data_IF_724813278376
#
_entry.id   IF_724813278376
#
_cell.length_a   1.000
_cell.length_b   1.000
_cell.length_c   1.000
_cell.angle_alpha   90.00
_cell.angle_beta   90.00
_cell.angle_gamma   90.00
#
_symmetry.space_group_name_H-M   'P 1'
#
loop_
_entity.id
_entity.type
_entity.pdbx_description
1 polymer ?
#
# COMPACT_ATOMS: atom_id res chain seq x y z
N UNK A 1 23.70 -5.62 6.02
CA UNK A 1 23.51 -6.20 4.83
C UNK A 1 21.92 -6.49 4.94
N UNK A 2 21.94 -7.13 5.91
CA UNK A 2 20.46 -7.84 6.36
C UNK A 2 19.28 -7.15 6.40
N UNK A 3 18.52 -6.27 5.93
CA UNK A 3 17.65 -4.96 6.30
C UNK A 3 17.23 -4.57 5.17
N UNK A 4 17.35 -5.30 4.15
CA UNK A 4 16.68 -4.94 2.40
C UNK A 4 15.72 -5.60 2.34
N UNK A 5 14.27 -4.83 3.05
CA UNK A 5 13.07 -5.33 2.46
C UNK A 5 12.92 -4.61 0.83
N UNK A 6 12.68 -5.63 0.46
CA UNK A 6 12.29 -5.07 -0.83
C UNK A 6 11.28 -5.98 -1.44
N UNK A 7 9.88 -4.95 -1.36
CA UNK A 7 8.51 -6.09 -2.22
C UNK A 7 7.51 -7.08 -1.26
N UNK A 8 8.33 -6.95 0.14
CA UNK A 8 7.08 -7.71 1.10
C UNK A 8 7.01 -6.75 2.21
N UNK A 9 6.56 -5.66 2.29
CA UNK A 9 6.07 -4.54 3.51
C UNK A 9 5.43 -5.13 4.34
N UNK A 10 4.97 -5.88 4.29
CA UNK A 10 3.74 -6.77 5.69
C UNK A 10 4.65 -7.43 6.20
N UNK A 11 5.99 -7.80 5.96
CA UNK A 11 6.38 -8.72 6.43
C UNK A 11 7.60 -8.06 7.43
N UNK A 12 7.72 -6.81 7.25
CA UNK A 12 8.62 -6.09 7.90
C UNK A 12 7.67 -5.16 9.12
N UNK A 13 6.40 -5.15 9.17
CA UNK A 13 5.48 -4.47 10.16
C UNK A 13 5.76 -4.85 11.60
N UNK A 14 5.91 -6.06 11.85
CA UNK A 14 6.18 -6.68 13.49
C UNK A 14 7.75 -6.20 14.08
N UNK A 15 8.38 -5.55 13.52
CA UNK A 15 9.56 -4.84 13.96
C UNK A 15 9.00 -3.85 14.74
N UNK A 16 7.42 -3.29 14.93
CA UNK A 16 6.91 -1.76 15.27
C UNK A 16 6.27 -2.66 16.38
N UNK A 17 6.61 -2.26 18.14
CA UNK A 17 5.99 -2.63 18.77
C UNK A 17 4.92 -2.56 19.27
N UNK A 18 4.23 -1.30 18.43
CA UNK A 18 2.97 -0.98 18.84
C UNK A 18 2.28 -1.53 17.78
N UNK A 19 2.63 -2.52 17.18
CA UNK A 19 1.26 -3.45 16.42
C UNK A 19 0.82 -4.29 16.79
N UNK A 20 -0.11 -4.62 17.32
CA UNK A 20 -0.76 -5.92 18.14
C UNK A 20 -1.19 -6.75 17.38
N UNK A 21 -1.47 -6.55 16.21
CA UNK A 21 -2.07 -7.85 15.06
C UNK A 21 -1.99 -7.56 13.92
N UNK A 22 -1.85 -8.98 13.26
CA UNK A 22 -1.47 -8.82 11.50
C UNK A 22 -1.88 -9.88 10.78
N UNK A 23 -3.11 -9.61 9.84
CA UNK A 23 -3.99 -10.30 9.03
C UNK A 23 -2.97 -10.51 7.59
N UNK A 24 -2.65 -11.41 7.37
CA UNK A 24 -1.84 -11.50 5.85
C UNK A 24 -2.56 -12.52 5.14
N UNK A 25 -3.22 -12.12 4.20
CA UNK A 25 -4.43 -12.42 3.12
C UNK A 25 -3.40 -12.81 1.60
N UNK A 26 -3.28 -14.10 1.78
CA UNK A 26 -2.79 -14.55 0.51
C UNK A 26 -3.16 -16.32 0.00
N UNK A 27 -3.45 -15.94 -0.81
CA UNK A 27 -4.40 -17.00 -1.50
C UNK A 27 -3.35 -18.66 -2.08
N UNK A 28 -2.53 -18.08 -2.44
CA UNK A 28 -1.22 -19.10 -3.00
C UNK A 28 -0.36 -19.31 -1.34
N UNK A 29 -0.72 -20.60 -0.71
CA UNK A 29 0.21 -21.28 0.41
C UNK A 29 1.74 -21.87 -0.24
N UNK A 30 1.51 -22.55 -1.14
CA UNK A 30 2.67 -22.00 -2.01
C UNK A 30 3.62 -21.01 -1.84
N UNK A 31 3.38 -20.26 -2.34
CA UNK A 31 4.20 -18.72 -2.48
C UNK A 31 4.72 -18.60 -0.97
N UNK A 32 3.80 -18.81 -0.28
CA UNK A 32 4.50 -17.98 1.39
C UNK A 32 5.44 -19.18 2.02
N UNK A 33 5.36 -20.64 1.48
CA UNK A 33 6.00 -21.43 2.12
C UNK A 33 7.74 -21.10 1.02
N UNK A 34 7.16 -20.69 -0.54
CA UNK A 34 8.79 -20.92 -0.80
C UNK A 34 9.46 -19.34 -0.64
N UNK A 35 8.71 -18.44 0.19
CA UNK A 35 8.97 -16.70 0.74
C UNK A 35 9.70 -17.35 1.87
N UNK A 36 9.48 -18.16 2.65
CA UNK A 36 9.81 -18.23 3.93
C UNK A 36 11.27 -19.26 3.90
N UNK A 37 11.40 -19.89 2.89
CA UNK A 37 12.37 -21.10 2.30
C UNK A 37 13.64 -20.28 1.89
N UNK A 38 13.42 -19.24 0.94
CA UNK A 38 14.27 -19.46 0.15
C UNK A 38 14.69 -17.50 0.26
N UNK A 39 13.70 -16.94 0.72
CA UNK A 39 14.19 -15.36 1.18
C UNK A 39 13.31 -15.28 2.69
N UNK A 40 14.29 -15.76 3.66
CA UNK A 40 13.98 -16.00 5.17
C UNK A 40 14.42 -15.06 5.59
N UNK A 41 15.49 -13.51 5.25
CA UNK A 41 15.43 -12.27 5.54
C UNK A 41 14.55 -11.49 5.64
N UNK A 42 13.64 -11.93 4.73
CA UNK A 42 12.62 -10.65 4.03
C UNK A 42 11.42 -11.55 4.91
N UNK A 43 11.01 -12.97 5.13
CA UNK A 43 9.83 -13.53 5.23
C UNK A 43 9.68 -13.70 6.93
N UNK A 44 11.20 -13.62 7.74
CA UNK A 44 11.04 -13.93 8.92
C UNK A 44 9.89 -13.11 9.50
N UNK A 45 9.26 -12.09 9.29
CA UNK A 45 7.87 -11.86 10.04
C UNK A 45 6.88 -12.46 10.01
N UNK A 46 6.56 -13.35 8.99
CA UNK A 46 5.71 -14.12 8.93
C UNK A 46 5.62 -15.48 10.21
N UNK A 47 6.87 -15.20 11.12
CA UNK A 47 6.85 -16.64 11.78
C UNK A 47 6.13 -15.37 13.46
N UNK A 48 5.68 -14.11 13.15
CA UNK A 48 6.02 -13.45 14.24
C UNK A 48 4.58 -14.08 15.12
N UNK A 49 4.58 -14.21 16.25
CA UNK A 49 3.09 -14.62 16.76
C UNK A 49 1.86 -13.34 16.52
N UNK A 50 2.02 -12.61 16.30
CA UNK A 50 0.83 -11.28 16.18
C UNK A 50 0.23 -11.67 14.28
N UNK A 51 1.17 -12.20 13.48
CA UNK A 51 0.85 -12.60 12.28
C UNK A 51 0.28 -13.56 12.18
N UNK A 52 -1.18 -13.48 11.66
CA UNK A 52 -2.03 -14.45 11.19
C UNK A 52 -1.97 -14.82 9.30
N UNK A 53 -1.84 -16.06 9.00
CA UNK A 53 -2.34 -16.02 7.38
C UNK A 53 -2.94 -16.39 7.27
N UNK A 54 -4.14 -16.05 5.88
CA UNK A 54 -4.84 -16.74 5.61
C UNK A 54 -4.84 -17.07 4.23
N UNK A 55 -5.19 -18.29 3.66
CA UNK A 55 -5.01 -18.97 2.12
C UNK A 55 -6.30 -18.55 1.42
N UNK A 56 -6.47 -16.87 1.43
CA UNK A 56 -7.92 -16.92 0.65
C UNK A 56 -8.23 -15.54 -0.28
N UNK A 57 -9.11 -15.38 -1.31
CA UNK A 57 -9.27 -14.11 -1.93
C UNK A 57 -9.43 -12.70 -0.84
N UNK A 58 -8.54 -11.59 -0.75
CA UNK A 58 -8.25 -10.27 -0.48
C UNK A 58 -9.83 -9.98 -0.22
N UNK A 59 -10.79 -9.75 -0.88
CA UNK A 59 -12.02 -9.54 -1.48
C UNK A 59 -12.66 -9.71 -0.43
N UNK A 60 -13.06 -11.86 -0.34
CA UNK A 60 -13.64 -12.42 0.51
C UNK A 60 -13.57 -12.26 1.72
N UNK A 61 -12.53 -11.93 1.81
CA UNK A 61 -11.94 -11.65 3.40
C UNK A 61 -12.45 -10.24 3.82
N UNK A 62 -12.16 -9.70 3.46
CA UNK A 62 -12.79 -8.07 4.02
C UNK A 62 -14.34 -8.48 3.75
N UNK A 63 -14.79 -9.17 3.20
CA UNK A 63 -16.44 -8.68 3.00
C UNK A 63 -17.13 -8.74 4.49
N UNK A 64 -17.75 -7.71 5.27
CA UNK A 64 -18.46 -7.93 5.96
C UNK A 64 -17.75 -7.38 6.98
N UNK A 65 -16.27 -7.13 7.23
CA UNK A 65 -15.55 -6.61 8.40
C UNK A 65 -16.00 -5.04 8.16
N UNK A 66 -16.23 -4.24 9.39
CA UNK A 66 -16.40 -2.84 9.59
C UNK A 66 -15.46 -2.47 10.68
N UNK A 67 -14.99 -1.50 10.84
CA UNK A 67 -14.11 -1.12 11.40
C UNK A 67 -13.16 -1.70 12.36
N UNK A 68 -12.41 -2.94 11.60
CA UNK A 68 -11.85 -3.67 12.25
C UNK A 68 -10.01 -3.04 12.54
N UNK A 69 -9.21 -2.53 11.47
CA UNK A 69 -8.36 -2.14 10.72
C UNK A 69 -7.71 -0.77 10.42
N UNK A 70 -6.59 -0.31 11.33
CA UNK A 70 -6.22 0.77 11.78
C UNK A 70 -5.49 1.03 10.07
N UNK A 71 -4.69 0.00 9.45
CA UNK A 71 -4.17 0.12 8.12
C UNK A 71 -4.28 -1.20 7.42
N UNK A 72 -4.56 -0.44 6.13
CA UNK A 72 -4.58 -1.97 5.16
C UNK A 72 -3.56 -1.40 4.33
N UNK A 73 -2.83 -2.69 3.57
CA UNK A 73 -1.93 -2.25 2.76
C UNK A 73 -2.31 -3.67 1.75
N UNK A 74 -2.73 -3.08 0.59
CA UNK A 74 -2.87 -3.92 -0.48
C UNK A 74 -1.17 -4.12 -1.87
N UNK A 75 -0.87 -4.88 -1.36
CA UNK A 75 0.45 -5.17 -2.39
C UNK A 75 0.13 -6.04 -3.05
N UNK A 76 -1.12 -5.92 -3.37
CA UNK A 76 -1.18 -7.19 -5.05
C UNK A 76 -0.66 -6.71 -6.19
N UNK A 77 -0.22 -7.56 -7.05
CA UNK A 77 0.49 -7.43 -8.03
C UNK A 77 -0.82 -7.04 -9.05
N UNK A 78 0.01 -6.52 -10.27
CA UNK A 78 -0.71 -6.20 -11.52
C UNK A 78 -2.66 -6.13 -11.66
N UNK A 79 -3.40 -5.39 -12.29
CA UNK A 79 -5.09 -4.90 -12.30
C UNK A 79 -5.35 -6.24 -13.23
N UNK A 80 -4.63 -7.58 -13.60
CA UNK A 80 -4.68 -8.52 -14.49
C UNK A 80 -5.37 -10.06 -13.80
N UNK A 81 -6.29 -10.87 -14.30
CA UNK A 81 -6.27 -12.15 -14.16
C UNK A 81 -6.82 -12.36 -12.74
N UNK A 82 -6.09 -12.66 -11.86
CA UNK A 82 -6.95 -13.29 -10.67
C UNK A 82 -7.16 -12.44 -9.75
N UNK A 83 -6.19 -11.17 -9.96
CA UNK A 83 -5.97 -10.07 -8.67
C UNK A 83 -7.18 -9.07 -9.21
N UNK A 84 -7.67 -8.70 -10.15
CA UNK A 84 -8.53 -7.84 -11.42
C UNK A 84 -9.87 -7.59 -9.90
N UNK A 85 -9.97 -8.22 -9.30
CA UNK A 85 -11.12 -8.42 -8.26
C UNK A 85 -10.59 -7.02 -7.04
N UNK A 86 -9.45 -6.76 -6.81
CA UNK A 86 -8.63 -5.98 -6.02
C UNK A 86 -8.35 -4.64 -6.38
N UNK A 87 -8.69 -4.18 -7.56
CA UNK A 87 -8.86 -3.16 -8.34
C UNK A 87 -10.29 -2.78 -8.60
N UNK A 88 -11.13 -2.98 -7.75
CA UNK A 88 -12.69 -2.62 -8.81
C UNK A 88 -13.08 -1.56 -7.33
N UNK A 89 -13.83 -0.72 -7.90
CA UNK A 89 -14.41 0.16 -6.76
C UNK A 89 -15.04 -0.53 -5.84
N UNK A 90 -16.03 -1.95 -5.78
CA UNK A 90 -16.19 -2.53 -5.01
C UNK A 90 -15.41 -2.42 -3.15
N UNK A 91 -14.03 -3.25 -4.27
CA UNK A 91 -13.02 -3.46 -3.12
C UNK A 91 -12.66 -2.50 -2.46
N UNK A 92 -12.61 -1.03 -3.18
CA UNK A 92 -12.19 0.23 -2.42
C UNK A 92 -13.58 0.39 -1.09
N UNK A 93 -14.26 0.23 -2.10
CA UNK A 93 -15.78 0.16 -0.77
C UNK A 93 -15.72 -0.60 0.45
N UNK A 94 -15.08 -1.46 0.02
CA UNK A 94 -14.86 -2.69 1.46
C UNK A 94 -13.70 -2.39 2.16
N UNK A 95 -12.63 -1.74 1.59
CA UNK A 95 -11.27 -1.36 2.33
C UNK A 95 -12.04 -0.14 3.26
N UNK A 96 -12.78 0.78 3.11
CA UNK A 96 -13.23 2.11 3.15
C UNK A 96 -13.91 1.26 4.69
N UNK A 97 -14.74 0.64 4.55
CA UNK A 97 -15.70 -0.37 5.42
C UNK A 97 -15.28 -0.87 6.38
N UNK A 98 -14.11 -1.76 5.81
CA UNK A 98 -13.34 -2.20 6.95
C UNK A 98 -12.51 -1.27 8.12
N UNK A 99 -12.09 -0.19 7.64
CA UNK A 99 -11.00 0.68 7.73
C UNK A 99 -11.70 1.62 9.16
N UNK A 100 -10.73 1.28 10.90
CA UNK A 100 -11.68 2.17 11.54
C UNK A 100 -12.14 3.65 10.72
N UNK A 101 -12.29 4.51 12.06
CA UNK A 101 -12.67 5.75 11.57
C UNK A 101 -11.44 6.60 11.33
N UNK A 102 -10.43 6.41 11.47
CA UNK A 102 -9.26 7.10 11.38
C UNK A 102 -8.25 6.34 10.44
N UNK A 103 -8.55 5.17 9.64
CA UNK A 103 -7.99 4.52 9.22
C UNK A 103 -7.39 4.40 7.90
N UNK A 104 -6.46 4.13 7.68
CA UNK A 104 -5.39 4.59 6.18
C UNK A 104 -5.55 3.17 5.19
N UNK A 105 -5.06 3.69 3.98
CA UNK A 105 -4.79 2.68 3.24
C UNK A 105 -3.86 2.54 2.04
N UNK A 106 -2.73 1.91 1.98
CA UNK A 106 -1.73 1.56 0.94
C UNK A 106 -1.54 1.17 -0.40
N UNK A 107 -1.70 1.18 -1.21
CA UNK A 107 -1.29 0.75 -2.62
C UNK A 107 -0.69 0.39 -3.67
N UNK A 108 -0.32 0.01 -4.22
CA UNK A 108 0.49 -0.20 -5.33
C UNK A 108 -0.60 0.62 -5.99
N UNK A 109 0.20 1.63 -7.56
CA UNK A 109 -0.73 2.69 -8.08
C UNK A 109 0.03 2.08 -9.34
N UNK A 110 0.70 1.82 -9.48
CA UNK A 110 1.85 1.48 -11.21
C UNK A 110 2.28 2.65 -11.65
N UNK A 111 2.38 2.82 -12.31
CA UNK A 111 3.77 3.74 -13.42
C UNK A 111 2.64 4.03 -14.34
N UNK A 112 3.06 5.98 -14.89
CA UNK A 112 2.08 6.51 -15.53
C UNK A 112 3.09 6.67 -16.93
N UNK A 113 4.25 5.99 -17.23
CA UNK A 113 4.97 5.73 -18.25
C UNK A 113 4.41 5.24 -19.81
N UNK A 114 3.71 3.86 -19.52
CA UNK A 114 3.17 3.27 -20.58
C UNK A 114 1.98 3.68 -21.20
N UNK A 115 1.34 3.32 -22.60
CA UNK A 115 -0.20 3.80 -22.40
C UNK A 115 -1.26 2.45 -22.16
N UNK A 116 -0.62 1.48 -21.45
CA UNK A 116 -1.71 0.99 -20.90
C UNK A 116 -1.20 1.01 -19.38
N UNK A 117 -0.03 1.24 -18.78
CA UNK A 117 -0.10 1.19 -17.66
C UNK A 117 -1.05 2.94 -17.51
N UNK A 118 -0.93 3.95 -18.03
CA UNK A 118 -1.47 5.13 -17.76
C UNK A 118 -2.61 4.83 -17.69
N UNK A 119 -3.07 4.08 -18.21
CA UNK A 119 -4.28 3.79 -18.12
C UNK A 119 -5.43 3.23 -17.30
N UNK A 120 -4.37 1.95 -16.69
CA UNK A 120 -4.88 1.85 -15.17
C UNK A 120 -4.52 2.14 -13.92
N UNK A 121 -3.13 3.26 -14.66
CA UNK A 121 -2.75 4.59 -13.09
C UNK A 121 -4.64 5.22 -12.75
N UNK A 122 -4.81 5.88 -14.41
CA UNK A 122 -6.00 6.96 -14.16
C UNK A 122 -6.82 6.13 -13.77
N UNK A 123 -7.47 5.28 -13.87
CA UNK A 123 -8.60 4.79 -13.46
C UNK A 123 -8.72 3.70 -11.90
N UNK A 124 -7.25 3.65 -11.56
CA UNK A 124 -7.70 3.24 -10.30
C UNK A 124 -7.31 4.34 -9.26
N UNK A 125 -6.72 5.56 -9.61
CA UNK A 125 -7.28 7.08 -9.26
C UNK A 125 -8.33 7.11 -9.01
N UNK A 126 -9.17 7.47 -9.96
CA UNK A 126 -10.88 7.81 -9.87
C UNK A 126 -10.95 7.30 -8.80
N UNK A 127 -11.26 5.38 -8.62
CA UNK A 127 -11.56 4.46 -8.12
C UNK A 127 -11.51 5.03 -6.36
N UNK A 128 -10.64 5.14 -6.55
CA UNK A 128 -9.84 5.75 -4.72
C UNK A 128 -10.50 6.85 -4.06
N UNK A 129 -10.51 8.03 -5.01
CA UNK A 129 -10.71 9.39 -4.79
C UNK A 129 -12.19 9.54 -4.70
N UNK A 130 -13.00 8.94 -4.96
CA UNK A 130 -14.16 8.36 -5.24
C UNK A 130 -14.50 8.05 -3.94
N UNK A 131 -13.77 6.90 -3.36
CA UNK A 131 -13.99 5.86 -2.22
C UNK A 131 -13.09 6.81 -1.03
N UNK A 132 -12.56 7.47 -0.77
CA UNK A 132 -11.80 8.17 0.18
C UNK A 132 -12.14 9.67 0.19
N UNK A 133 -12.12 10.35 1.47
CA UNK A 133 -12.19 11.77 1.27
C UNK A 133 -10.66 12.16 1.48
N UNK A 134 -9.87 11.61 1.58
CA UNK A 134 -8.29 12.03 1.59
C UNK A 134 -7.65 10.64 0.85
N UNK A 135 -7.16 11.02 -0.61
CA UNK A 135 -6.47 10.65 -1.32
C UNK A 135 -5.15 10.83 -2.27
N UNK A 136 -4.09 10.68 -2.22
CA UNK A 136 -2.81 10.87 -2.20
C UNK A 136 -2.03 10.09 -2.84
N UNK A 137 -0.88 9.99 -4.22
CA UNK A 137 0.05 9.41 -4.90
C UNK A 137 1.55 9.76 -4.26
N UNK A 138 2.18 8.70 -4.11
CA UNK A 138 3.69 8.96 -3.98
C UNK A 138 4.81 8.34 -4.85
N UNK A 139 5.72 8.99 -5.09
CA UNK A 139 6.43 7.94 -5.72
C UNK A 139 7.97 6.97 -5.03
N UNK A 140 8.21 6.09 -5.74
CA UNK A 140 9.20 5.63 -4.87
C UNK A 140 10.03 5.01 -6.25
N UNK A 141 11.60 4.76 -6.09
CA UNK A 141 12.21 4.20 -6.84
C UNK A 141 12.42 2.38 -6.66
N UNK A 142 11.97 1.53 -7.33
CA UNK A 142 11.48 0.33 -7.80
C UNK A 142 12.61 -0.44 -8.53
N UNK A 143 13.88 -0.81 -8.50
CA UNK A 143 14.73 -0.95 -9.70
C UNK A 143 14.29 -2.57 -10.36
N UNK A 144 13.51 -3.15 -9.79
CA UNK A 144 13.14 -4.35 -10.63
C UNK A 144 11.92 -4.24 -11.39
N UNK A 145 11.33 -2.71 -11.57
CA UNK A 145 10.00 -2.70 -12.05
C UNK A 145 10.70 -1.81 -13.68
N UNK A 146 9.77 -2.34 -14.45
CA UNK A 146 10.69 -1.74 -16.13
C UNK A 146 11.30 -0.33 -15.80
N UNK A 147 10.65 0.39 -15.57
CA UNK A 147 10.97 1.68 -15.36
C UNK A 147 11.93 2.68 -14.39
N UNK A 148 11.65 1.61 -13.04
CA UNK A 148 12.70 1.70 -12.21
C UNK A 148 11.45 2.96 -11.34
N UNK A 149 10.80 3.62 -11.95
CA UNK A 149 9.30 4.49 -11.52
C UNK A 149 8.26 4.54 -10.94
N UNK A 150 7.75 3.56 -9.65
CA UNK A 150 6.70 3.67 -9.23
C UNK A 150 6.24 4.33 -8.15
N UNK A 151 4.76 4.08 -8.46
CA UNK A 151 3.68 5.32 -7.82
C UNK A 151 3.05 4.11 -6.68
N UNK A 152 2.85 4.75 -5.54
CA UNK A 152 1.67 4.43 -4.61
C UNK A 152 1.16 5.31 -4.20
N UNK A 153 -0.57 4.63 -3.75
CA UNK A 153 -1.54 5.28 -3.35
C UNK A 153 -1.53 5.59 -1.75
N UNK A 154 -1.48 6.68 -1.25
CA UNK A 154 -2.10 6.72 0.06
C UNK A 154 -3.62 7.32 0.34
N UNK A 155 -4.76 6.74 1.07
CA UNK A 155 -6.25 6.77 0.70
C UNK A 155 -6.22 6.97 2.75
N UNK A 156 -7.09 7.45 2.85
CA UNK A 156 -7.19 8.16 4.18
C UNK A 156 -8.64 8.64 4.65
N UNK A 157 -9.52 8.26 5.83
CA UNK A 157 -10.43 8.70 6.44
C UNK A 157 -10.16 10.05 6.98
N UNK A 158 -8.81 10.04 7.68
CA UNK A 158 -9.00 11.47 8.56
C UNK A 158 -7.56 12.23 8.54
N UNK A 159 -6.33 11.51 7.95
CA UNK A 159 -5.17 11.99 8.02
C UNK A 159 -4.60 12.10 6.91
N UNK A 160 -4.00 13.53 6.42
CA UNK A 160 -3.40 13.59 5.32
C UNK A 160 -1.74 13.66 5.53
N UNK A 161 -1.33 12.79 4.32
CA UNK A 161 0.46 12.26 4.68
C UNK A 161 1.30 13.47 4.76
N UNK A 162 0.80 14.54 4.39
CA UNK A 162 1.88 15.98 4.80
C UNK A 162 1.73 16.77 6.09
N UNK A 163 0.14 17.13 5.69
CA UNK A 163 -0.05 18.03 6.78
C UNK A 163 -0.13 17.99 8.27
N UNK A 164 -0.84 16.00 8.47
CA UNK A 164 -0.68 15.62 9.71
C UNK A 164 0.78 14.66 9.84
N UNK A 165 1.81 15.03 9.32
CA UNK A 165 2.41 13.77 9.50
C UNK A 165 3.49 14.80 10.91
N UNK A 166 3.82 14.16 11.32
CA UNK A 166 4.88 14.23 12.88
C UNK A 166 6.30 13.57 12.48
N UNK A 167 7.26 14.53 11.82
CA UNK A 167 8.25 14.47 11.70
C UNK A 167 9.34 14.06 13.33
N UNK A 168 9.00 14.00 14.13
CA UNK A 168 9.26 14.58 15.88
C UNK A 168 9.05 13.11 16.21
N UNK A 169 7.84 12.35 16.26
CA UNK A 169 7.43 11.18 16.77
C UNK A 169 8.17 10.33 16.24
N UNK A 170 8.32 9.98 14.93
CA UNK A 170 9.55 9.44 14.06
C UNK A 170 10.36 9.66 14.76
N UNK A 171 11.21 10.74 14.99
CA UNK A 171 12.81 10.85 15.71
C UNK A 171 12.73 10.34 16.69
N UNK A 172 11.66 10.31 17.27
CA UNK A 172 11.70 9.61 18.93
C UNK A 172 11.45 8.48 19.00
N UNK A 173 11.30 7.69 17.85
CA UNK A 173 10.99 5.80 18.07
C UNK A 173 12.33 5.59 17.81
N UNK A 174 14.00 6.13 16.61
CA UNK A 174 14.74 5.60 16.84
C UNK A 174 15.00 4.81 16.00
N UNK A 175 13.88 4.43 15.06
CA UNK A 175 13.92 3.00 14.04
C UNK A 175 14.94 3.21 13.08
N UNK A 176 16.05 1.86 12.94
CA UNK A 176 16.71 1.88 12.15
C UNK A 176 15.83 1.69 10.73
N UNK A 177 16.50 2.17 9.81
CA UNK A 177 15.22 1.83 8.35
C UNK A 177 16.84 2.38 7.56
N UNK A 178 16.48 1.69 6.46
CA UNK A 178 17.76 1.68 5.40
C UNK A 178 17.08 2.68 3.77
N UNK A 179 15.69 2.96 3.90
CA UNK A 179 15.01 3.32 2.52
C UNK A 179 14.22 4.90 3.04
N UNK A 180 14.30 4.71 4.27
CA UNK A 180 13.00 5.99 4.52
C UNK A 180 13.64 6.80 5.58
N UNK A 181 13.27 8.07 5.12
CA UNK A 181 13.60 9.21 5.95
C UNK A 181 12.20 10.47 6.19
N UNK A 182 12.74 10.92 6.90
CA UNK A 182 11.39 12.16 7.01
C UNK A 182 11.41 13.01 5.85
N UNK A 183 12.47 13.29 5.60
CA UNK A 183 12.72 13.97 4.21
C UNK A 183 12.65 13.15 3.10
N UNK A 184 12.80 11.72 2.92
CA UNK A 184 11.93 11.04 1.73
C UNK A 184 10.90 10.98 1.58
N UNK A 185 9.64 10.75 2.91
CA UNK A 185 8.81 11.04 2.95
C UNK A 185 8.44 12.31 2.53
N UNK A 186 8.38 13.53 2.89
CA UNK A 186 7.97 14.80 2.25
C UNK A 186 8.14 14.96 0.38
N UNK A 187 10.03 14.31 0.25
CA UNK A 187 9.81 14.36 -1.18
C UNK A 187 9.39 13.35 -1.92
N UNK A 188 8.71 12.44 -1.54
CA UNK A 188 7.95 11.14 -2.31
C UNK A 188 6.84 11.90 -2.80
N UNK A 189 6.09 12.36 -2.00
CA UNK A 189 4.73 13.48 -2.39
C UNK A 189 5.02 14.51 -3.69
N UNK A 190 6.09 15.03 -3.77
CA UNK A 190 6.61 16.10 -4.40
C UNK A 190 6.37 15.24 -6.28
N UNK A 191 5.95 15.36 -6.46
CA UNK A 191 5.52 14.55 -8.04
C UNK A 191 5.83 15.28 -8.95
N UNK A 192 6.27 14.96 -10.33
CA UNK A 192 6.45 15.43 -11.59
C UNK A 192 5.07 16.10 -12.00
N UNK A 193 5.02 17.10 -12.71
CA UNK A 193 4.26 18.32 -13.12
C UNK A 193 3.31 16.62 -14.31
N UNK A 194 3.43 16.21 -15.18
CA UNK A 194 3.21 15.42 -15.83
C UNK A 194 2.47 14.79 -15.08
N UNK A 195 2.46 14.67 -14.20
CA UNK A 195 1.85 12.96 -13.06
C UNK A 195 0.55 13.87 -12.63
N UNK A 196 1.19 14.91 -11.90
CA UNK A 196 0.32 15.82 -11.38
C UNK A 196 -1.13 16.16 -12.14
N UNK A 197 -0.63 16.46 -13.31
CA UNK A 197 -2.17 16.95 -14.62
C UNK A 197 -2.52 15.94 -14.96
N UNK A 198 -2.15 14.32 -15.19
CA UNK A 198 -2.52 13.45 -14.76
C UNK A 198 -4.05 13.25 -13.97
N UNK A 199 -3.16 13.26 -12.59
CA UNK A 199 -3.99 13.23 -11.62
C UNK A 199 -5.26 14.12 -11.32
N UNK A 200 -4.69 15.40 -11.51
CA UNK A 200 -6.00 16.35 -11.51
C UNK A 200 -7.20 16.44 -12.96
N UNK A 201 -6.52 15.64 -13.94
CA UNK A 201 -7.52 15.70 -14.63
C UNK A 201 -8.57 14.54 -14.27
N UNK A 202 -8.22 13.40 -13.56
CA UNK A 202 -9.04 12.19 -13.24
C UNK A 202 -9.94 13.28 -12.65
N UNK A 203 -9.71 13.86 -11.65
CA UNK A 203 -9.86 14.52 -10.40
C UNK A 203 -11.15 15.82 -10.61
N UNK A 204 -10.81 16.62 -11.78
CA UNK A 204 -11.84 17.37 -12.31
C UNK A 204 -12.99 16.80 -13.09
N UNK A 205 -12.62 15.37 -13.75
CA UNK A 205 -13.79 14.89 -14.26
C UNK A 205 -15.14 14.12 -13.36
N UNK A 206 -14.96 13.65 -12.15
CA UNK A 206 -15.31 13.01 -11.44
C UNK A 206 -15.76 14.01 -10.50
N UNK A 207 -15.85 15.07 -10.17
CA UNK A 207 -15.86 15.88 -8.44
C UNK A 207 -17.39 16.30 -8.91
#
# INVERSE_FOLDING_TARGET
RDDLVTGVQTCALPIYPEIEEIDVVEPDEELVEVCMKYFPDTARGLNDERVHIYHQDGLRFLRGRKGEYDIIINDSTDPFGHTEGLFTKEFYGICYQALKEDGIMVYQHGSPFFDEDESAFRSMHRKVYRSFPISRVYQAHVPTCASGYWMFGFASKKYHPLNDFDSKRWEERHLKTWYYTTNLHLGAFMLPKYVEDLLEQEEKENG
#
